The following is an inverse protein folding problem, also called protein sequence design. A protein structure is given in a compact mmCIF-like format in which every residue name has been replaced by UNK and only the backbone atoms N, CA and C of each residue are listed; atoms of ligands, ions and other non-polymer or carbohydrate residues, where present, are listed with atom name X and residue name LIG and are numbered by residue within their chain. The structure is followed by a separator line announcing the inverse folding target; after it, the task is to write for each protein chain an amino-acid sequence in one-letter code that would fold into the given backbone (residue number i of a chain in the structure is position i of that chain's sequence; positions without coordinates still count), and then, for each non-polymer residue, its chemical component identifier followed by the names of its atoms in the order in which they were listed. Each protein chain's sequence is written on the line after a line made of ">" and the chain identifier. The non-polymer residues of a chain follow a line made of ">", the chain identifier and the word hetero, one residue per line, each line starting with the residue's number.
data_IF_618997949697
#
_entry.id   IF_618997949697
#
_cell.length_a   1.000
_cell.length_b   1.000
_cell.length_c   1.000
_cell.angle_alpha   90.00
_cell.angle_beta   90.00
_cell.angle_gamma   90.00
#
_symmetry.space_group_name_H-M   'P 1'
#
loop_
_entity.id
_entity.type
_entity.pdbx_description
1 polymer ?
2 non-polymer ?
3 non-polymer ?
4 water ?
#
# COMPACT_ATOMS: atom_id res chain seq x y z
N UNK A 23 -4.73 16.59 -11.95
CA UNK A 23 -5.86 16.47 -11.02
C UNK A 23 -5.93 15.06 -10.48
N UNK A 24 -6.39 14.93 -9.24
CA UNK A 24 -6.37 13.64 -8.56
C UNK A 24 -7.73 12.95 -8.67
N UNK A 25 -7.74 11.62 -8.81
CA UNK A 25 -9.02 10.89 -8.78
C UNK A 25 -9.51 10.75 -7.36
N UNK A 26 -10.73 10.25 -7.17
CA UNK A 26 -11.16 9.89 -5.82
C UNK A 26 -10.29 8.76 -5.29
N UNK A 27 -9.92 8.81 -4.01
CA UNK A 27 -9.06 7.75 -3.47
C UNK A 27 -9.77 6.41 -3.49
N UNK A 28 -9.04 5.30 -3.45
CA UNK A 28 -9.70 4.00 -3.47
C UNK A 28 -10.66 3.85 -2.30
N UNK A 29 -11.70 3.04 -2.50
CA UNK A 29 -12.71 2.88 -1.47
C UNK A 29 -12.13 2.15 -0.27
N UNK A 30 -12.54 2.58 0.92
CA UNK A 30 -12.19 1.91 2.17
C UNK A 30 -13.38 1.22 2.82
N UNK A 31 -14.56 1.34 2.22
CA UNK A 31 -15.74 0.64 2.71
C UNK A 31 -16.63 0.32 1.52
N UNK A 32 -17.37 -0.77 1.63
CA UNK A 32 -18.26 -1.24 0.58
C UNK A 32 -19.30 -2.16 1.20
N UNK A 33 -20.46 -1.64 1.59
CA UNK A 33 -21.41 -2.46 2.37
C UNK A 33 -21.79 -3.77 1.72
N UNK A 34 -21.87 -3.83 0.40
CA UNK A 34 -22.26 -5.07 -0.28
C UNK A 34 -21.08 -5.97 -0.56
N UNK A 35 -19.88 -5.63 -0.10
CA UNK A 35 -18.73 -6.52 -0.25
C UNK A 35 -18.67 -7.48 0.93
N UNK A 36 -18.46 -8.77 0.69
CA UNK A 36 -18.35 -9.72 1.81
C UNK A 36 -17.06 -9.49 2.59
N UNK A 37 -17.17 -9.42 3.92
CA UNK A 37 -16.05 -9.15 4.79
C UNK A 37 -15.86 -10.31 5.76
N UNK A 38 -14.67 -10.35 6.37
CA UNK A 38 -14.32 -11.41 7.30
C UNK A 38 -13.04 -11.05 8.04
N UNK A 39 -13.03 -11.24 9.37
CA UNK A 39 -11.87 -10.95 10.20
C UNK A 39 -11.15 -12.26 10.49
N UNK A 40 -9.94 -12.41 9.98
CA UNK A 40 -9.14 -13.60 10.16
C UNK A 40 -7.91 -13.28 10.99
N UNK A 41 -7.37 -14.32 11.63
CA UNK A 41 -6.13 -14.15 12.39
C UNK A 41 -5.03 -13.57 11.52
N UNK A 42 -4.96 -14.02 10.25
CA UNK A 42 -3.95 -13.48 9.34
C UNK A 42 -4.18 -12.00 9.08
N UNK A 43 -5.45 -11.58 8.96
CA UNK A 43 -5.73 -10.17 8.72
C UNK A 43 -5.40 -9.33 9.93
N UNK A 44 -5.67 -9.84 11.13
CA UNK A 44 -5.29 -9.11 12.34
C UNK A 44 -3.78 -8.93 12.40
N UNK A 45 -3.02 -9.95 12.03
CA UNK A 45 -1.56 -9.85 12.03
C UNK A 45 -1.07 -8.84 11.01
N UNK A 46 -1.72 -8.80 9.83
CA UNK A 46 -1.31 -7.83 8.82
C UNK A 46 -1.45 -6.40 9.31
N UNK A 47 -2.44 -6.14 10.18
CA UNK A 47 -2.63 -4.79 10.70
C UNK A 47 -1.76 -4.54 11.94
N UNK A 48 -1.87 -5.40 12.95
CA UNK A 48 -1.20 -5.15 14.23
C UNK A 48 0.32 -5.25 14.11
N UNK A 49 0.83 -6.03 13.16
CA UNK A 49 2.25 -6.30 13.08
C UNK A 49 2.83 -5.75 11.78
N UNK A 50 2.32 -6.24 10.64
CA UNK A 50 2.94 -5.92 9.35
C UNK A 50 2.79 -4.43 9.05
N UNK A 51 1.55 -3.95 8.95
CA UNK A 51 1.35 -2.55 8.58
C UNK A 51 1.88 -1.60 9.65
N UNK A 52 1.61 -1.90 10.91
CA UNK A 52 2.03 -1.01 11.99
C UNK A 52 3.55 -0.84 12.01
N UNK A 53 4.30 -1.91 11.74
CA UNK A 53 5.75 -1.80 11.72
C UNK A 53 6.23 -1.05 10.47
N UNK A 54 5.72 -1.44 9.30
CA UNK A 54 6.10 -0.74 8.08
C UNK A 54 5.74 0.74 8.17
N UNK A 55 4.60 1.06 8.78
CA UNK A 55 4.17 2.44 8.91
C UNK A 55 5.24 3.29 9.58
N UNK A 56 5.95 2.72 10.55
CA UNK A 56 6.95 3.45 11.33
C UNK A 56 8.32 3.46 10.69
N UNK A 57 8.48 2.85 9.51
CA UNK A 57 9.78 2.81 8.85
C UNK A 57 10.18 4.21 8.37
N UNK A 58 11.48 4.48 8.40
CA UNK A 58 11.98 5.80 8.01
C UNK A 58 11.62 6.14 6.57
N UNK A 59 11.32 5.14 5.74
CA UNK A 59 10.99 5.35 4.34
C UNK A 59 9.51 5.22 4.05
N UNK A 60 8.67 5.18 5.09
CA UNK A 60 7.25 4.90 4.91
C UNK A 60 6.43 6.13 4.55
N UNK A 61 6.89 7.33 4.87
CA UNK A 61 6.03 8.51 4.74
C UNK A 61 5.52 8.75 3.32
N UNK A 62 6.26 8.47 2.24
CA UNK A 62 5.69 8.71 0.90
C UNK A 62 4.54 7.79 0.57
N UNK A 63 4.34 6.72 1.32
CA UNK A 63 3.34 5.71 1.03
C UNK A 63 2.19 5.73 2.02
N UNK A 64 2.17 6.67 2.95
CA UNK A 64 1.13 6.75 3.97
C UNK A 64 -0.15 7.43 3.48
N UNK A 65 -0.19 7.87 2.23
CA UNK A 65 -1.37 8.53 1.68
C UNK A 65 -1.32 8.44 0.17
N UNK A 66 -2.46 8.59 -0.51
CA UNK A 66 -2.45 8.54 -1.98
C UNK A 66 -1.51 9.58 -2.57
N UNK A 67 -0.96 9.26 -3.74
CA UNK A 67 -0.11 10.22 -4.45
C UNK A 67 -0.94 11.42 -4.84
N UNK A 68 -0.46 12.61 -4.48
CA UNK A 68 -1.07 13.87 -4.90
C UNK A 68 -0.34 14.33 -6.15
N UNK A 69 -0.94 14.06 -7.32
CA UNK A 69 -0.28 14.39 -8.58
C UNK A 69 -0.01 15.88 -8.70
N UNK A 70 -0.78 16.72 -8.01
CA UNK A 70 -0.61 18.16 -8.12
C UNK A 70 0.47 18.64 -7.15
N UNK A 71 0.36 18.27 -5.87
CA UNK A 71 1.34 18.68 -4.89
C UNK A 71 2.74 18.30 -5.31
N UNK A 72 2.91 17.11 -5.89
CA UNK A 72 4.21 16.57 -6.23
C UNK A 72 4.65 16.93 -7.65
N UNK A 73 3.87 17.74 -8.36
CA UNK A 73 4.20 18.11 -9.74
C UNK A 73 4.42 16.86 -10.60
N UNK A 74 3.57 15.85 -10.37
CA UNK A 74 3.55 14.63 -11.17
C UNK A 74 2.20 14.51 -11.88
N UNK A 75 1.88 15.45 -12.77
CA UNK A 75 0.53 15.45 -13.38
C UNK A 75 0.22 14.22 -14.19
N UNK A 76 1.23 13.48 -14.64
CA UNK A 76 1.00 12.29 -15.46
C UNK A 76 0.82 11.01 -14.65
N UNK A 77 0.85 11.10 -13.32
CA UNK A 77 0.82 9.89 -12.50
C UNK A 77 -0.44 9.08 -12.75
N UNK A 78 -1.61 9.69 -12.55
CA UNK A 78 -2.87 9.00 -12.75
C UNK A 78 -3.25 8.87 -14.22
N UNK A 79 -2.40 9.35 -15.13
CA UNK A 79 -2.49 8.97 -16.53
C UNK A 79 -1.74 7.68 -16.81
N UNK A 80 -0.87 7.25 -15.89
CA UNK A 80 -0.08 6.04 -16.03
C UNK A 80 -0.57 4.95 -15.07
N UNK A 81 -0.82 5.31 -13.82
CA UNK A 81 -1.25 4.37 -12.80
C UNK A 81 -2.77 4.37 -12.79
N UNK A 82 -3.38 3.26 -13.20
CA UNK A 82 -4.83 3.13 -13.25
C UNK A 82 -5.40 2.35 -12.08
N UNK A 83 -4.56 1.76 -11.22
CA UNK A 83 -5.00 1.06 -10.02
C UNK A 83 -4.16 1.55 -8.84
N UNK A 84 -4.41 2.77 -8.37
CA UNK A 84 -3.57 3.33 -7.30
C UNK A 84 -3.78 2.60 -5.99
N UNK A 85 -2.75 2.64 -5.14
CA UNK A 85 -2.85 2.06 -3.82
C UNK A 85 -1.77 2.64 -2.92
N UNK A 86 -2.09 2.77 -1.63
CA UNK A 86 -1.19 3.32 -0.65
C UNK A 86 -1.45 2.64 0.69
N UNK A 87 -0.51 2.81 1.62
CA UNK A 87 -0.66 2.19 2.93
C UNK A 87 -1.74 2.86 3.76
N UNK A 88 -1.98 4.16 3.54
CA UNK A 88 -3.10 4.81 4.20
C UNK A 88 -4.42 4.15 3.86
N UNK A 89 -4.62 3.83 2.59
CA UNK A 89 -5.82 3.12 2.18
C UNK A 89 -5.85 1.72 2.78
N UNK A 90 -4.73 1.01 2.73
CA UNK A 90 -4.67 -0.33 3.29
C UNK A 90 -4.95 -0.30 4.79
N UNK A 91 -4.40 0.68 5.49
CA UNK A 91 -4.64 0.80 6.92
C UNK A 91 -6.12 0.99 7.22
N UNK A 92 -6.79 1.86 6.47
CA UNK A 92 -8.22 2.06 6.68
C UNK A 92 -9.01 0.81 6.32
N UNK A 93 -8.64 0.15 5.21
CA UNK A 93 -9.32 -1.08 4.84
C UNK A 93 -9.20 -2.13 5.94
N UNK A 94 -8.01 -2.30 6.49
CA UNK A 94 -7.82 -3.23 7.59
C UNK A 94 -8.61 -2.80 8.82
N UNK A 95 -8.57 -1.49 9.14
CA UNK A 95 -9.29 -1.00 10.31
C UNK A 95 -10.80 -1.11 10.13
N UNK A 96 -11.28 -1.07 8.89
CA UNK A 96 -12.71 -1.18 8.59
C UNK A 96 -13.14 -2.61 8.28
N UNK A 97 -12.24 -3.59 8.47
CA UNK A 97 -12.55 -4.98 8.18
C UNK A 97 -13.08 -5.14 6.76
N UNK A 98 -12.40 -4.47 5.83
CA UNK A 98 -12.83 -4.43 4.44
C UNK A 98 -12.53 -5.71 3.67
N UNK A 99 -11.54 -6.48 4.10
CA UNK A 99 -11.07 -7.63 3.34
C UNK A 99 -11.81 -8.91 3.72
N UNK A 100 -11.73 -9.90 2.83
CA UNK A 100 -12.22 -11.24 3.09
C UNK A 100 -11.12 -12.20 3.53
N UNK A 101 -9.90 -12.02 3.03
CA UNK A 101 -8.78 -12.85 3.46
C UNK A 101 -7.49 -12.06 3.32
N UNK A 102 -6.40 -12.64 3.83
CA UNK A 102 -5.12 -11.95 3.84
C UNK A 102 -4.61 -11.71 2.42
N UNK A 103 -4.90 -12.64 1.49
CA UNK A 103 -4.41 -12.50 0.12
C UNK A 103 -4.90 -11.20 -0.51
N UNK A 104 -6.14 -10.80 -0.20
CA UNK A 104 -6.66 -9.54 -0.72
C UNK A 104 -5.84 -8.36 -0.22
N UNK A 105 -5.46 -8.38 1.05
CA UNK A 105 -4.63 -7.30 1.59
C UNK A 105 -3.23 -7.36 1.03
N UNK A 106 -2.63 -8.55 0.98
CA UNK A 106 -1.30 -8.70 0.40
C UNK A 106 -1.29 -8.20 -1.05
N UNK A 107 -2.39 -8.41 -1.78
CA UNK A 107 -2.46 -7.92 -3.14
C UNK A 107 -2.36 -6.41 -3.19
N UNK A 108 -2.99 -5.72 -2.24
CA UNK A 108 -2.94 -4.26 -2.22
C UNK A 108 -1.51 -3.78 -2.00
N UNK A 109 -0.77 -4.42 -1.11
CA UNK A 109 0.64 -4.09 -0.93
C UNK A 109 1.40 -4.29 -2.23
N UNK A 110 1.22 -5.43 -2.89
CA UNK A 110 1.95 -5.69 -4.12
C UNK A 110 1.61 -4.66 -5.20
N UNK A 111 0.35 -4.22 -5.24
CA UNK A 111 -0.01 -3.17 -6.19
C UNK A 111 0.67 -1.85 -5.87
N UNK A 112 0.75 -1.51 -4.59
CA UNK A 112 1.41 -0.27 -4.18
C UNK A 112 2.87 -0.27 -4.65
N UNK A 113 3.59 -1.36 -4.37
CA UNK A 113 4.99 -1.44 -4.79
C UNK A 113 5.11 -1.42 -6.31
N UNK A 114 4.29 -2.22 -6.99
CA UNK A 114 4.37 -2.30 -8.44
C UNK A 114 4.13 -0.93 -9.08
N UNK A 115 3.11 -0.21 -8.62
CA UNK A 115 2.85 1.13 -9.14
C UNK A 115 4.10 1.99 -9.07
N UNK A 116 4.80 1.96 -7.93
CA UNK A 116 5.97 2.80 -7.74
C UNK A 116 7.07 2.44 -8.73
N UNK A 117 7.32 1.14 -8.92
CA UNK A 117 8.33 0.72 -9.88
C UNK A 117 7.93 1.02 -11.32
N UNK A 118 6.63 1.12 -11.60
CA UNK A 118 6.18 1.42 -12.95
C UNK A 118 6.38 2.89 -13.27
N UNK A 119 5.93 3.77 -12.37
CA UNK A 119 5.96 5.19 -12.66
C UNK A 119 7.36 5.78 -12.59
N UNK A 120 8.21 5.26 -11.72
CA UNK A 120 9.50 5.87 -11.43
C UNK A 120 10.63 5.07 -12.06
N UNK A 121 11.83 5.73 -12.16
CA UNK A 121 12.99 5.12 -12.77
C UNK A 121 13.76 4.29 -11.75
N UNK A 122 14.41 3.20 -12.18
CA UNK A 122 15.04 2.29 -11.22
C UNK A 122 16.04 2.97 -10.28
N UNK A 123 16.68 4.05 -10.69
CA UNK A 123 17.69 4.68 -9.86
C UNK A 123 17.19 5.90 -9.11
N UNK A 124 15.93 5.87 -8.68
CA UNK A 124 15.29 7.01 -8.03
C UNK A 124 15.17 6.76 -6.53
N UNK A 125 15.24 7.85 -5.76
CA UNK A 125 15.12 7.73 -4.31
C UNK A 125 13.83 7.03 -3.92
N UNK A 126 12.72 7.36 -4.57
CA UNK A 126 11.43 6.78 -4.18
C UNK A 126 11.43 5.28 -4.41
N UNK A 127 12.10 4.83 -5.48
CA UNK A 127 12.16 3.39 -5.75
C UNK A 127 13.01 2.69 -4.69
N UNK A 128 14.12 3.32 -4.29
CA UNK A 128 14.95 2.76 -3.22
C UNK A 128 14.16 2.62 -1.93
N UNK A 129 13.28 3.59 -1.66
CA UNK A 129 12.44 3.51 -0.48
C UNK A 129 11.44 2.36 -0.59
N UNK A 130 10.78 2.25 -1.76
CA UNK A 130 9.83 1.16 -1.96
C UNK A 130 10.52 -0.20 -1.85
N UNK A 131 11.68 -0.35 -2.49
CA UNK A 131 12.37 -1.63 -2.46
C UNK A 131 12.71 -2.04 -1.04
N UNK A 132 13.15 -1.08 -0.22
CA UNK A 132 13.43 -1.39 1.19
C UNK A 132 12.17 -1.84 1.91
N UNK A 133 11.05 -1.15 1.70
CA UNK A 133 9.81 -1.52 2.35
C UNK A 133 9.30 -2.86 1.84
N UNK A 134 9.44 -3.13 0.54
CA UNK A 134 9.02 -4.41 0.01
C UNK A 134 9.82 -5.54 0.64
N UNK A 135 11.12 -5.32 0.85
CA UNK A 135 11.95 -6.35 1.48
C UNK A 135 11.49 -6.63 2.90
N UNK A 136 11.20 -5.58 3.67
CA UNK A 136 10.70 -5.77 5.02
C UNK A 136 9.30 -6.39 4.99
N UNK A 137 8.48 -5.99 4.04
CA UNK A 137 7.14 -6.56 3.92
C UNK A 137 7.21 -8.06 3.65
N UNK A 138 8.05 -8.48 2.71
CA UNK A 138 8.20 -9.90 2.43
C UNK A 138 8.74 -10.64 3.65
N UNK A 139 9.70 -10.03 4.35
CA UNK A 139 10.22 -10.62 5.57
C UNK A 139 9.10 -10.90 6.57
N UNK A 140 8.17 -9.95 6.72
CA UNK A 140 7.15 -10.06 7.76
C UNK A 140 6.02 -11.02 7.37
N UNK A 141 5.69 -11.12 6.09
CA UNK A 141 4.61 -12.04 5.69
C UNK A 141 5.11 -13.47 5.64
N UNK A 142 6.43 -13.70 5.60
CA UNK A 142 6.95 -15.04 5.75
C UNK A 142 6.72 -15.58 7.16
N UNK A 143 6.36 -14.71 8.11
CA UNK A 143 5.98 -15.10 9.46
C UNK A 143 4.47 -15.03 9.67
N UNK A 144 3.69 -15.10 8.61
CA UNK A 144 2.24 -15.01 8.73
C UNK A 144 1.73 -16.16 9.61
N UNK A 145 0.80 -15.88 10.55
CA UNK A 145 0.31 -16.95 11.42
C UNK A 145 -0.45 -18.04 10.67
X LIG B 1 5.94 9.85 -7.39
X LIG B 1 10.81 11.64 -3.98
X LIG B 1 4.93 6.71 -3.51
X LIG B 1 5.79 9.77 -4.24
X LIG B 1 4.93 10.01 -3.18
X LIG B 1 6.92 10.57 -4.41
X LIG B 1 7.17 11.61 -3.53
X LIG B 1 6.31 11.84 -2.47
X LIG B 1 5.18 11.05 -2.30
X LIG B 1 8.41 12.48 -3.72
X LIG B 1 9.64 11.73 -3.24
X LIG B 1 5.00 6.62 -5.98
X LIG B 1 11.91 10.98 -3.57
X LIG B 1 5.16 7.35 -4.88
X LIG B 1 5.28 7.45 -7.05
X LIG B 1 5.59 8.67 -6.57
X LIG B 1 5.52 8.63 -5.21
X LIG B 1 4.31 11.29 -1.23
X LIG B 1 8.26 13.66 -2.97
X LIG B 1 11.90 10.37 -2.36
X LIG B 1 10.75 10.44 -1.57
X LIG B 1 9.64 11.10 -2.01
X LIG B 1 6.88 9.82 -7.63
X LIG B 1 5.76 10.66 -6.90
X LIG B 1 5.41 9.85 -8.21
X LIG B 1 10.84 12.06 -4.82
X LIG B 1 5.32 7.27 -2.82
X LIG B 1 3.98 6.61 -3.35
X LIG B 1 5.34 5.83 -3.48
X LIG B 1 4.18 9.48 -3.06
X LIG B 1 7.50 10.40 -5.11
X LIG B 1 6.47 12.54 -1.88
X LIG B 1 8.49 12.70 -4.66
X LIG B 1 4.02 12.09 -1.28
X LIG B 1 8.28 14.32 -3.50
X LIG B 1 12.64 9.91 -2.06
X LIG B 1 10.74 10.01 -0.75
X LIG B 1 8.89 11.14 -1.47
X LIG C 1 5.42 8.75 -6.49
X LIG C 1 5.15 11.07 -2.20
X LIG C 1 4.87 10.03 -3.08
X LIG C 1 8.37 12.46 -3.64
X LIG C 1 9.61 11.65 -3.26
X LIG C 1 10.71 11.49 -4.07
X LIG C 1 11.83 10.17 -2.51
X LIG C 1 5.42 8.66 -5.13
X LIG C 1 5.11 7.36 -4.81
X LIG C 1 5.71 9.97 -7.28
X LIG C 1 4.96 6.68 -3.46
X LIG C 1 5.72 9.80 -4.14
X LIG C 1 6.84 10.58 -4.32
X LIG C 1 7.13 11.60 -3.44
X LIG C 1 6.27 11.86 -2.37
X LIG C 1 5.11 7.54 -6.99
X LIG C 1 4.29 11.32 -1.12
X LIG C 1 8.47 12.84 -4.99
X LIG C 1 10.74 10.30 -1.65
X LIG C 1 9.66 11.02 -2.02
X LIG C 1 4.92 6.67 -5.93
X LIG C 1 11.80 10.77 -3.72
X LIG C 1 4.11 9.52 -2.96
X LIG C 1 8.32 13.26 -3.10
X LIG C 1 10.70 11.89 -4.91
X LIG C 1 12.57 9.67 -2.26
X LIG C 1 5.08 10.66 -7.04
X LIG C 1 5.62 9.76 -8.22
X LIG C 1 6.61 10.27 -7.10
X LIG C 1 4.42 7.23 -2.87
X LIG C 1 5.84 6.56 -3.06
X LIG C 1 4.55 5.81 -3.58
X LIG C 1 7.42 10.41 -5.04
X LIG C 1 6.46 12.54 -1.78
X LIG C 1 4.73 11.66 -0.47
X LIG C 1 7.73 13.19 -5.24
X LIG C 1 10.77 9.89 -0.81
X LIG C 1 8.94 11.11 -1.43
#
# INVERSE_FOLDING_TARGET
>A
MHHHHHHSSGVDLGTENLYFQSMNPPPPETSNPNKPKRQTNQLQYLLRVVLKTLWKHQFAWPFQQPVDAVKLNCPDYYKIIKTPMDMGTIKKRLENNYYWNAQECIQDFNTMFTNCYIYNKPGDDIVLMAEALEKLFLQKINELPTEE
>B hetero
1 E5Q C4 C14 C5 C6 C11 C7 C8 C9 C10 C12 C13 N1 N2 C3 O1 C1 C2 O2 O3 C15 C16 C17 H1 H2 H3 H4 H5 H6 H7 H8 H9 H10 H11 H12 H13 H14 H15 H16
>C hetero
1 V0R C1 C10 C11 C12 C13 C14 C15 C2 C3 C4 C5 C6 C7 C8 C9 O1 O2 O3 C16 C17 N1 N2 H8 H11 H4 H14 H1 H2 H3 H6 H7 H5 H9 H10 H12 H13 H15 H16
#
